data_IF_727199737993
#
_entry.id   IF_727199737993
#
_cell.length_a   1.000
_cell.length_b   1.000
_cell.length_c   1.000
_cell.angle_alpha   90.00
_cell.angle_beta   90.00
_cell.angle_gamma   90.00
#
_symmetry.space_group_name_H-M   'P 1'
#
loop_
_entity.id
_entity.type
_entity.pdbx_description
1 polymer ?
#
# COMPACT_ATOMS: atom_id res chain seq x y z
N UNK A 1 -12.36 5.49 18.42
CA UNK A 1 -12.33 4.58 18.51
C UNK A 1 -12.45 3.51 17.65
N UNK A 2 -11.54 2.37 16.91
CA UNK A 2 -12.58 1.53 15.75
C UNK A 2 -13.69 0.73 16.96
N UNK A 3 -14.82 0.47 15.57
CA UNK A 3 -16.32 -0.07 15.93
C UNK A 3 -15.86 -1.32 16.50
N UNK A 4 -14.39 -2.01 16.58
CA UNK A 4 -14.03 -3.56 17.36
C UNK A 4 -13.48 -3.09 18.80
N UNK A 5 -13.14 -1.67 19.25
CA UNK A 5 -12.43 -1.99 20.21
C UNK A 5 -12.75 -0.80 21.09
N UNK A 6 -12.96 -0.22 22.65
CA UNK A 6 -13.30 0.81 23.20
C UNK A 6 -12.55 1.85 23.14
N UNK A 7 -11.27 1.56 23.01
CA UNK A 7 -10.52 2.56 23.29
C UNK A 7 -8.64 1.72 22.14
N UNK A 8 -8.01 2.38 22.24
CA UNK A 8 -6.18 2.53 21.52
C UNK A 8 -6.02 1.31 22.54
N UNK A 9 -5.93 1.20 23.63
CA UNK A 9 -5.23 0.63 24.88
C UNK A 9 -5.45 -1.16 24.77
N UNK A 10 -6.96 -1.48 24.63
CA UNK A 10 -7.55 -2.48 24.30
C UNK A 10 -6.98 -3.16 23.11
N UNK A 11 -7.02 -2.48 21.73
CA UNK A 11 -6.65 -2.65 20.45
C UNK A 11 -5.58 -3.21 20.57
N UNK A 12 -4.36 -2.53 20.93
CA UNK A 12 -2.84 -2.77 21.35
C UNK A 12 -2.67 -3.93 22.27
N UNK A 13 -3.22 -4.04 22.96
CA UNK A 13 -3.70 -5.88 23.78
C UNK A 13 -4.04 -7.13 23.31
N UNK A 14 -5.05 -6.62 22.39
CA UNK A 14 -5.63 -7.56 21.52
C UNK A 14 -4.68 -7.69 20.71
N UNK A 15 -3.92 -6.74 19.72
CA UNK A 15 -2.40 -7.24 18.81
C UNK A 15 -1.06 -7.72 19.24
N UNK A 16 -1.41 -6.90 20.49
CA UNK A 16 0.00 -7.74 21.68
C UNK A 16 -0.21 -9.80 21.49
N UNK A 17 -1.58 -10.06 21.99
CA UNK A 17 -1.73 -11.60 22.12
C UNK A 17 -1.92 -12.09 21.03
N UNK A 18 -2.52 -11.52 19.63
CA UNK A 18 -2.06 -12.26 18.43
C UNK A 18 -0.71 -12.37 17.47
N UNK A 19 0.05 -11.09 18.21
CA UNK A 19 1.30 -10.98 17.49
C UNK A 19 2.73 -12.33 18.02
N UNK A 20 1.88 -12.54 19.44
CA UNK A 20 2.63 -13.43 20.49
C UNK A 20 2.66 -14.91 19.62
N UNK A 21 1.34 -15.04 19.26
CA UNK A 21 1.31 -15.89 19.06
C UNK A 21 1.76 -16.24 17.03
N UNK A 22 1.55 -15.66 16.58
CA UNK A 22 2.18 -15.37 14.94
C UNK A 22 3.45 -16.12 14.38
N UNK A 23 3.21 -17.27 13.89
CA UNK A 23 4.47 -18.12 13.61
C UNK A 23 4.41 -17.10 11.97
N UNK A 24 6.67 -17.23 11.74
CA UNK A 24 6.71 -16.81 10.20
C UNK A 24 6.27 -17.37 9.17
N UNK A 25 5.95 -18.61 8.91
CA UNK A 25 5.19 -19.70 8.22
C UNK A 25 3.62 -19.30 8.15
N UNK A 26 2.93 -18.78 8.94
CA UNK A 26 1.46 -18.76 8.72
C UNK A 26 1.10 -17.61 7.28
N UNK A 27 0.35 -17.83 7.05
CA UNK A 27 -0.19 -17.92 5.53
C UNK A 27 -0.89 -16.25 5.76
N UNK A 28 -1.62 -15.57 6.42
CA UNK A 28 -2.17 -14.39 7.39
C UNK A 28 -0.34 -13.75 8.09
N UNK A 29 0.40 -12.98 7.98
CA UNK A 29 0.91 -12.43 8.57
C UNK A 29 0.17 -10.79 9.13
N UNK A 30 0.30 -10.42 10.76
CA UNK A 30 -0.39 -9.04 11.18
C UNK A 30 0.69 -8.29 11.36
N UNK A 31 0.61 -7.02 11.24
CA UNK A 31 1.28 -5.77 11.49
C UNK A 31 0.72 -4.66 12.25
N UNK A 32 0.86 -4.07 12.83
CA UNK A 32 0.74 -2.86 13.99
C UNK A 32 0.36 -1.52 13.06
N UNK A 33 -0.76 -1.41 12.89
CA UNK A 33 -1.23 -0.34 11.87
C UNK A 33 -2.04 0.91 12.78
N UNK A 34 -1.11 1.87 12.79
CA UNK A 34 -1.63 3.26 13.24
C UNK A 34 -2.76 4.37 12.07
N UNK A 35 -3.59 4.53 12.01
CA UNK A 35 -3.58 5.10 11.45
C UNK A 35 -3.30 6.18 10.39
N UNK A 36 -3.08 7.58 11.27
CA UNK A 36 -2.30 8.92 10.99
C UNK A 36 -1.96 9.58 12.61
N UNK A 37 -1.16 10.65 11.79
CA UNK A 37 -0.31 11.43 13.10
C UNK A 37 -1.92 12.82 13.50
N UNK A 38 -3.20 12.48 12.91
CA UNK A 38 -3.86 13.39 13.13
C UNK A 38 -5.30 12.73 13.84
N UNK A 39 -5.01 10.99 13.88
CA UNK A 39 -6.26 10.51 14.08
C UNK A 39 -6.03 9.40 15.38
N UNK A 40 -4.43 9.57 15.89
CA UNK A 40 -3.50 8.86 16.87
C UNK A 40 -2.89 10.10 17.81
N UNK A 41 -3.08 9.83 18.93
CA UNK A 41 -2.50 10.63 19.80
C UNK A 41 -0.24 10.18 19.73
N UNK A 42 -0.10 11.05 20.27
CA UNK A 42 1.35 10.74 20.93
C UNK A 42 1.51 9.16 21.77
N UNK A 43 0.95 8.97 22.87
CA UNK A 43 0.44 7.75 23.46
C UNK A 43 0.49 6.59 22.78
N UNK A 44 -0.72 6.61 21.83
CA UNK A 44 -0.94 5.78 20.90
C UNK A 44 0.33 5.19 20.06
N UNK A 45 0.70 6.05 19.31
CA UNK A 45 2.08 6.42 18.40
C UNK A 45 3.23 5.32 19.37
N UNK A 46 3.70 6.05 20.75
CA UNK A 46 4.54 5.53 21.11
C UNK A 46 4.32 4.13 21.82
N UNK A 47 3.18 3.67 22.14
CA UNK A 47 2.62 2.57 22.62
C UNK A 47 3.01 1.19 21.45
N UNK A 48 2.28 1.73 19.99
CA UNK A 48 2.48 0.92 19.09
C UNK A 48 3.95 0.85 18.24
N UNK A 49 4.69 1.75 18.40
CA UNK A 49 5.94 1.85 18.04
C UNK A 49 6.81 0.41 19.31
N UNK A 50 6.73 0.68 20.71
CA UNK A 50 7.43 0.03 21.22
C UNK A 50 7.13 -1.66 21.56
N UNK A 51 5.70 -1.66 20.90
CA UNK A 51 5.03 -3.45 20.85
C UNK A 51 5.54 -3.57 19.59
N UNK A 52 5.67 -3.04 18.52
CA UNK A 52 6.31 -3.46 17.31
C UNK A 52 7.84 -3.98 17.60
N UNK A 53 8.47 -2.87 18.18
CA UNK A 53 10.32 -3.73 18.58
C UNK A 53 9.82 -4.98 19.38
N UNK A 54 9.08 -4.86 20.79
CA UNK A 54 8.69 -5.83 21.51
C UNK A 54 8.28 -7.32 20.68
N UNK A 55 7.62 -7.01 19.73
CA UNK A 55 7.26 -8.57 18.80
C UNK A 55 7.85 -8.44 17.62
N UNK A 56 8.84 -7.80 16.94
CA UNK A 56 9.95 -7.82 15.75
C UNK A 56 8.49 -7.64 14.67
N UNK A 57 7.09 -7.06 15.00
CA UNK A 57 6.13 -6.79 14.24
C UNK A 57 6.43 -5.30 13.10
N UNK A 58 5.69 -5.75 12.14
CA UNK A 58 6.13 -4.49 11.40
C UNK A 58 5.27 -3.20 11.57
N UNK A 59 5.81 -2.23 11.72
CA UNK A 59 4.21 -1.06 11.63
C UNK A 59 3.72 -0.16 10.06
N UNK A 60 3.18 0.01 10.55
CA UNK A 60 1.95 0.42 9.01
C UNK A 60 1.45 1.86 9.44
N UNK A 61 1.53 3.21 9.00
CA UNK A 61 0.71 4.64 9.04
C UNK A 61 1.13 4.89 7.85
N UNK A 62 -0.65 5.67 7.70
CA UNK A 62 -0.82 6.67 6.26
C UNK A 62 -0.02 8.43 7.03
N UNK A 63 0.32 9.01 6.30
CA UNK A 63 1.59 9.86 6.87
C UNK A 63 2.22 10.93 5.35
N UNK A 64 1.90 11.96 5.81
CA UNK A 64 2.23 12.76 4.67
C UNK A 64 0.85 12.78 3.61
N UNK A 65 0.22 12.46 3.35
CA UNK A 65 -1.18 12.44 2.59
C UNK A 65 -1.79 13.14 1.97
N UNK A 66 -2.13 14.73 2.68
CA UNK A 66 -3.22 15.55 2.27
C UNK A 66 -2.32 16.91 3.22
N UNK A 67 -2.61 18.35 1.65
CA UNK A 67 -2.03 19.47 2.81
C UNK A 67 -2.46 19.92 4.10
N UNK A 68 -3.65 19.25 4.54
CA UNK A 68 -4.56 19.36 5.60
C UNK A 68 -3.38 18.53 6.57
N UNK A 69 -3.23 17.50 6.28
CA UNK A 69 -2.68 16.80 7.40
C UNK A 69 -1.40 17.94 7.90
N UNK A 70 -0.62 17.88 6.16
CA UNK A 70 0.48 18.93 7.00
C UNK A 70 0.33 20.14 7.85
N UNK A 71 -0.50 21.35 7.38
CA UNK A 71 -0.94 22.24 8.21
C UNK A 71 -1.11 22.24 9.37
N UNK A 72 -2.25 21.00 9.80
CA UNK A 72 -2.78 20.83 11.15
C UNK A 72 -1.97 20.25 12.05
N UNK A 73 -0.29 19.58 11.47
CA UNK A 73 0.42 18.91 11.94
C UNK A 73 1.37 19.83 12.31
N UNK A 74 1.80 20.81 11.70
CA UNK A 74 2.84 21.80 11.99
C UNK A 74 2.38 22.97 12.72
N UNK A 75 0.83 23.48 12.99
CA UNK A 75 -0.16 23.86 13.60
C UNK A 75 0.03 23.27 15.28
N UNK A 76 -0.08 22.40 15.05
CA UNK A 76 -0.39 21.48 16.37
C UNK A 76 0.78 21.65 17.47
N UNK A 77 2.60 21.54 16.49
CA UNK A 77 3.20 20.46 17.00
C UNK A 77 4.41 21.02 16.52
N UNK A 78 4.39 22.32 15.74
CA UNK A 78 5.87 23.26 15.13
C UNK A 78 6.42 22.00 14.27
N UNK A 79 5.65 20.61 13.71
CA UNK A 79 7.09 20.11 13.49
C UNK A 79 6.14 19.70 11.83
N UNK A 80 6.41 18.89 11.05
CA UNK A 80 5.97 18.31 9.53
C UNK A 80 5.81 16.67 10.35
N UNK A 81 4.30 15.94 9.37
CA UNK A 81 4.13 14.86 9.84
C UNK A 81 5.46 14.07 10.20
N UNK A 82 6.65 13.68 9.07
CA UNK A 82 7.76 12.51 9.15
C UNK A 82 8.88 12.87 10.61
N UNK A 83 9.15 14.63 10.81
CA UNK A 83 9.55 15.38 11.95
C UNK A 83 8.75 14.82 13.03
N UNK A 84 7.80 14.76 13.10
CA UNK A 84 6.71 14.62 14.19
C UNK A 84 7.20 13.07 14.99
N UNK A 85 7.02 12.39 13.54
CA UNK A 85 6.91 10.59 14.20
C UNK A 85 8.11 10.75 14.62
N UNK A 86 9.35 11.08 14.26
CA UNK A 86 11.03 10.58 14.30
C UNK A 86 10.78 11.34 15.96
N UNK A 87 10.69 12.58 16.37
CA UNK A 87 10.55 13.10 17.30
C UNK A 87 9.91 11.91 18.60
N UNK A 88 9.06 11.22 18.01
CA UNK A 88 8.36 10.57 18.90
C UNK A 88 9.29 8.86 19.23
N UNK A 89 10.17 8.58 17.90
CA UNK A 89 10.95 7.12 18.12
C UNK A 89 10.29 6.34 17.13
N UNK A 90 9.16 6.94 16.71
CA UNK A 90 8.21 6.12 16.13
C UNK A 90 8.70 4.96 15.29
N UNK A 91 9.63 5.31 14.22
CA UNK A 91 10.40 4.23 12.94
C UNK A 91 11.19 3.47 13.79
N UNK A 92 10.87 1.85 12.74
CA UNK A 92 11.35 0.83 13.10
C UNK A 92 12.04 0.50 11.55
N UNK A 93 12.85 -0.41 11.72
CA UNK A 93 13.43 -1.07 10.53
C UNK A 93 12.27 -1.40 9.17
N UNK A 94 11.85 -0.79 8.57
CA UNK A 94 10.66 -2.07 7.63
C UNK A 94 9.17 -1.34 8.26
N UNK A 95 9.51 0.05 8.21
CA UNK A 95 7.86 0.69 8.87
C UNK A 95 7.74 0.95 7.56
N UNK A 96 6.11 0.82 7.36
CA UNK A 96 5.36 1.28 6.09
C UNK A 96 4.61 2.18 6.20
N UNK A 97 4.71 3.27 5.18
CA UNK A 97 4.55 4.78 5.03
C UNK A 97 3.82 5.24 4.01
N UNK A 98 2.43 4.76 4.16
CA UNK A 98 1.50 4.88 2.89
C UNK A 98 1.31 6.42 2.54
N UNK A 99 1.44 6.50 1.50
CA UNK A 99 1.07 7.72 0.74
C UNK A 99 2.35 8.47 0.38
N UNK A 100 3.17 9.19 1.50
CA UNK A 100 3.78 9.90 1.88
C UNK A 100 4.21 10.80 0.63
N UNK A 101 3.29 11.45 -0.02
CA UNK A 101 3.18 12.38 -1.27
C UNK A 101 3.76 14.08 -0.65
N UNK A 102 2.92 14.41 0.06
CA UNK A 102 3.55 15.99 0.93
C UNK A 102 5.07 15.93 1.84
N UNK A 103 5.98 15.34 1.49
CA UNK A 103 7.10 15.33 2.39
C UNK A 103 8.58 16.04 1.57
N UNK A 104 9.03 16.51 2.11
CA UNK A 104 10.24 17.66 2.34
C UNK A 104 11.38 16.63 2.05
N UNK A 105 12.61 17.55 1.06
CA UNK A 105 14.01 16.64 0.84
C UNK A 105 14.64 16.56 2.21
N UNK A 106 14.36 16.98 3.39
CA UNK A 106 14.92 16.06 4.62
C UNK A 106 14.07 15.40 5.43
N UNK A 107 12.92 15.34 4.98
CA UNK A 107 11.96 14.33 5.84
C UNK A 107 12.29 13.07 5.09
N UNK A 108 12.50 12.89 3.27
CA UNK A 108 12.52 11.74 3.04
C UNK A 108 13.87 11.30 3.16
N UNK A 109 15.00 11.96 3.52
CA UNK A 109 16.07 11.71 4.12
C UNK A 109 16.56 11.16 5.16
N UNK A 110 15.07 11.57 6.41
CA UNK A 110 14.77 10.63 7.44
C UNK A 110 14.08 9.70 7.16
N UNK A 111 13.24 9.18 6.46
CA UNK A 111 13.12 7.82 5.56
C UNK A 111 14.01 6.85 5.46
N UNK A 112 14.83 7.30 4.47
CA UNK A 112 16.12 6.63 4.66
C UNK A 112 17.07 6.07 5.38
N UNK A 113 17.30 7.06 6.67
CA UNK A 113 18.44 6.58 7.77
C UNK A 113 17.41 5.83 8.68
N UNK A 114 15.84 5.54 8.98
CA UNK A 114 15.26 5.01 8.94
C UNK A 114 14.90 3.13 8.30
N UNK A 115 15.06 2.98 7.76
CA UNK A 115 15.08 2.21 6.46
C UNK A 115 13.31 1.68 6.14
N UNK A 116 12.50 3.03 6.05
CA UNK A 116 11.64 2.96 5.79
C UNK A 116 10.98 2.60 4.56
N UNK A 117 9.87 1.69 4.75
CA UNK A 117 9.13 1.50 3.00
C UNK A 117 7.85 3.07 3.04
N UNK A 118 8.70 3.85 2.14
CA UNK A 118 7.27 4.47 1.23
C UNK A 118 6.08 3.72 0.80
N UNK A 119 4.90 3.70 0.60
CA UNK A 119 3.97 3.18 -0.56
C UNK A 119 3.68 4.32 -1.23
N UNK A 120 3.54 4.25 -2.43
CA UNK A 120 3.01 5.17 -3.33
C UNK A 120 1.22 4.35 -4.06
N UNK A 121 0.30 5.16 -3.94
CA UNK A 121 -1.16 5.15 -3.98
C UNK A 121 -1.71 5.96 -4.69
N UNK A 122 -1.61 5.60 -5.93
CA UNK A 122 -1.92 6.87 -7.29
C UNK A 122 -3.31 7.01 -6.94
N UNK A 123 -3.95 5.73 -7.19
CA UNK A 123 -5.40 6.02 -7.63
C UNK A 123 -6.43 6.25 -6.44
N UNK A 124 -5.76 6.29 -4.70
CA UNK A 124 -6.39 6.72 -3.74
C UNK A 124 -6.24 8.23 -3.88
N UNK A 125 -4.49 8.68 -4.06
CA UNK A 125 -4.32 9.86 -3.84
C UNK A 125 -5.17 10.92 -5.54
N UNK A 126 -5.27 10.03 -6.17
CA UNK A 126 -5.52 10.96 -7.32
C UNK A 126 -7.09 11.30 -7.03
N UNK A 127 -7.97 10.23 -6.45
CA UNK A 127 -9.59 9.67 -6.44
C UNK A 127 -9.85 10.76 -5.30
N UNK A 128 -9.22 11.06 -4.04
CA UNK A 128 -9.46 12.07 -3.31
C UNK A 128 -9.17 13.01 -3.11
N UNK A 129 -8.32 13.52 -4.40
CA UNK A 129 -8.06 14.62 -4.71
C UNK A 129 -7.06 15.36 -3.86
N UNK A 130 -5.97 14.65 -3.03
CA UNK A 130 -4.72 15.17 -2.11
C UNK A 130 -3.95 16.05 -2.88
N UNK A 131 -3.84 16.32 -4.27
CA UNK A 131 -3.15 17.21 -5.26
C UNK A 131 -1.70 16.88 -4.85
N UNK A 132 -0.99 16.03 -4.33
CA UNK A 132 0.25 15.67 -4.27
C UNK A 132 0.63 14.10 -4.62
N UNK A 133 1.95 13.77 -5.16
CA UNK A 133 2.30 12.45 -5.64
C UNK A 133 3.85 12.16 -4.74
N UNK A 134 3.75 11.22 -4.31
CA UNK A 134 5.31 10.47 -3.91
C UNK A 134 6.31 11.13 -5.64
N UNK A 135 7.39 11.60 -4.76
CA UNK A 135 8.53 12.23 -5.60
C UNK A 135 8.98 10.96 -6.00
N UNK A 136 9.09 9.80 -6.82
CA UNK A 136 9.83 8.61 -6.97
C UNK A 136 11.13 8.94 -7.45
N UNK A 137 11.66 10.24 -8.33
CA UNK A 137 13.10 10.62 -8.37
C UNK A 137 13.99 10.96 -7.30
N UNK A 138 13.07 11.86 -6.36
CA UNK A 138 13.59 12.46 -5.04
C UNK A 138 13.91 10.99 -4.09
N UNK A 139 13.05 9.72 -4.01
CA UNK A 139 12.60 8.98 -3.08
C UNK A 139 13.96 8.26 -3.47
N UNK A 140 14.36 7.54 -4.77
CA UNK A 140 15.40 6.88 -5.29
C UNK A 140 16.91 7.52 -5.04
N UNK A 141 16.74 9.07 -5.22
CA UNK A 141 18.28 9.52 -4.67
C UNK A 141 18.66 9.53 -3.49
N UNK A 142 17.34 9.49 -2.60
CA UNK A 142 17.84 9.27 -1.12
C UNK A 142 17.87 7.75 -0.55
N UNK A 143 17.64 6.62 -0.96
CA UNK A 143 17.94 5.44 -1.11
C UNK A 143 16.66 5.19 -0.61
N UNK A 144 15.62 5.53 -0.33
CA UNK A 144 14.15 5.13 0.01
C UNK A 144 13.62 3.60 -0.53
N UNK A 145 13.44 2.81 0.15
CA UNK A 145 12.46 1.98 -0.72
C UNK A 145 11.15 2.27 -1.02
N UNK A 146 10.87 2.09 -2.28
CA UNK A 146 9.42 2.47 -2.53
C UNK A 146 8.68 1.53 -3.01
N UNK A 147 7.72 1.21 -2.82
CA UNK A 147 6.11 0.13 -3.25
C UNK A 147 5.43 1.19 -3.81
N UNK A 148 4.60 0.13 -4.23
CA UNK A 148 3.00 0.45 -4.92
C UNK A 148 1.69 -0.16 -4.12
N UNK A 149 0.86 0.61 -3.47
CA UNK A 149 -0.33 -0.14 -2.95
C UNK A 149 -1.43 0.53 -3.55
N UNK A 150 -2.39 -0.80 -3.68
CA UNK A 150 -3.89 -0.27 -4.14
C UNK A 150 -4.78 0.42 -3.16
N UNK A 151 -4.18 0.97 -1.61
CA UNK A 151 -4.66 1.16 -0.67
C UNK A 151 -6.26 0.14 -0.64
N UNK A 152 -7.54 0.71 0.33
CA UNK A 152 -8.29 -0.17 0.49
C UNK A 152 -9.44 0.05 -0.75
N UNK A 153 -10.31 -0.62 -0.44
CA UNK A 153 -10.97 -1.02 -1.75
C UNK A 153 -12.41 0.11 -1.69
N UNK A 154 -12.39 0.42 -0.58
CA UNK A 154 -13.11 1.94 -0.55
C UNK A 154 -12.66 3.89 -0.76
N UNK A 155 -11.15 2.85 -0.97
CA UNK A 155 -10.51 4.20 -1.31
C UNK A 155 -10.09 4.65 -2.42
N UNK A 156 -9.14 3.74 -3.53
CA UNK A 156 -8.96 3.57 -4.90
C UNK A 156 -10.12 3.10 -5.65
N UNK A 157 -10.73 2.27 -5.28
CA UNK A 157 -11.74 1.94 -6.28
C UNK A 157 -11.97 -0.29 -5.50
N UNK A 158 -13.12 -0.42 -6.33
CA UNK A 158 -13.39 -1.89 -5.68
C UNK A 158 -12.39 -2.93 -5.99
N UNK A 159 -11.32 -2.46 -7.88
CA UNK A 159 -10.73 -3.48 -7.87
C UNK A 159 -9.66 -4.21 -7.07
N UNK A 160 -8.90 -3.38 -6.64
CA UNK A 160 -7.57 -3.83 -6.07
C UNK A 160 -6.59 -4.37 -6.59
N UNK A 161 -6.09 -3.74 -8.03
CA UNK A 161 -5.36 -4.13 -9.27
C UNK A 161 -4.06 -3.50 -9.24
N UNK A 162 -3.15 -3.81 -8.57
CA UNK A 162 -1.87 -3.83 -8.77
C UNK A 162 -1.49 -3.47 -10.35
N UNK A 163 -2.03 -3.88 -11.20
CA UNK A 163 -1.27 -3.61 -12.74
C UNK A 163 -1.81 -2.22 -13.24
N UNK A 164 -3.02 -2.19 -12.74
CA UNK A 164 -3.73 -0.82 -12.91
C UNK A 164 -3.20 0.63 -12.32
N UNK A 165 -2.67 0.23 -10.93
CA UNK A 165 -2.01 0.94 -9.68
C UNK A 165 -0.18 1.00 -10.37
N UNK A 166 0.44 0.18 -10.58
CA UNK A 166 2.07 0.07 -11.48
C UNK A 166 1.48 1.33 -12.78
N UNK A 167 0.26 0.74 -14.22
CA UNK A 167 0.35 1.44 -14.80
C UNK A 167 0.43 3.72 -14.47
N UNK A 168 -0.72 3.31 -13.38
CA UNK A 168 -0.81 5.23 -12.94
C UNK A 168 0.33 5.50 -11.98
N UNK A 169 1.11 4.64 -11.53
CA UNK A 169 2.08 5.25 -10.97
C UNK A 169 3.30 5.80 -12.08
N UNK A 170 3.13 4.94 -13.37
CA UNK A 170 4.26 5.26 -14.22
C UNK A 170 3.91 6.65 -15.14
N UNK A 171 2.54 6.42 -15.27
CA UNK A 171 2.17 7.41 -15.70
C UNK A 171 1.71 8.96 -15.23
N UNK A 172 1.41 9.18 -13.94
CA UNK A 172 1.58 10.05 -12.61
C UNK A 172 3.15 11.00 -12.77
N UNK A 173 4.06 9.58 -12.26
CA UNK A 173 5.81 9.91 -12.61
C UNK A 173 6.00 11.00 -13.73
N UNK A 174 5.83 10.71 -14.49
CA UNK A 174 5.53 11.27 -16.25
C UNK A 174 5.37 12.42 -16.51
N UNK A 175 4.17 12.37 -15.94
CA UNK A 175 3.37 13.26 -15.95
C UNK A 175 3.96 14.97 -14.83
N UNK A 176 3.80 14.65 -13.85
CA UNK A 176 4.55 15.57 -13.08
C UNK A 176 5.99 15.83 -12.93
N UNK A 177 6.91 15.33 -13.43
CA UNK A 177 8.15 15.39 -13.74
C UNK A 177 8.29 16.27 -15.07
N UNK A 178 7.39 15.71 -16.20
CA UNK A 178 7.55 16.17 -17.86
C UNK A 178 8.54 15.14 -18.02
N UNK A 179 8.72 13.91 -18.07
CA UNK A 179 9.94 13.56 -18.39
C UNK A 179 8.92 12.30 -18.69
N UNK A 180 8.83 11.46 -19.62
CA UNK A 180 8.79 10.49 -20.32
C UNK A 180 9.45 8.99 -20.19
N UNK A 181 10.77 8.99 -20.03
CA UNK A 181 11.60 8.30 -19.23
C UNK A 181 11.60 7.51 -18.09
N UNK A 182 11.18 8.42 -17.37
CA UNK A 182 10.89 7.98 -15.70
C UNK A 182 9.69 6.73 -15.43
N UNK A 183 10.16 6.04 -14.43
CA UNK A 183 9.37 4.68 -13.84
C UNK A 183 9.01 3.88 -14.81
N UNK A 184 10.37 3.43 -15.88
CA UNK A 184 9.88 2.47 -17.35
C UNK A 184 8.86 1.51 -16.67
N UNK A 185 8.50 0.28 -17.59
CA UNK A 185 7.83 -0.58 -17.45
C UNK A 185 8.23 -1.77 -16.53
N UNK A 186 9.62 -1.80 -16.89
CA UNK A 186 10.43 -2.90 -15.91
C UNK A 186 10.52 -2.48 -14.42
N UNK A 187 10.66 -0.88 -14.50
CA UNK A 187 10.89 -0.59 -12.75
C UNK A 187 10.01 -0.80 -12.03
N UNK A 188 8.40 -0.31 -12.73
CA UNK A 188 7.51 -0.19 -11.87
C UNK A 188 6.57 -1.58 -11.78
N UNK A 189 6.83 -2.47 -12.32
CA UNK A 189 6.66 -4.06 -12.39
C UNK A 189 7.61 -4.67 -11.44
N UNK A 190 8.92 -4.12 -11.07
CA UNK A 190 9.81 -4.95 -10.07
C UNK A 190 9.24 -4.18 -8.60
N UNK A 191 8.62 -2.77 -8.62
CA UNK A 191 8.51 -2.08 -7.39
C UNK A 191 7.25 -2.30 -6.99
N UNK A 192 6.36 -2.88 -7.52
CA UNK A 192 4.64 -3.09 -7.72
C UNK A 192 4.94 -5.20 -6.78
N UNK A 193 6.29 -5.37 -7.43
CA UNK A 193 6.28 -7.13 -7.00
C UNK A 193 7.21 -7.56 -5.90
N UNK A 194 8.64 -6.45 -5.97
CA UNK A 194 9.40 -6.70 -4.68
C UNK A 194 9.23 -7.41 -3.25
N UNK A 195 9.94 -8.16 -3.07
CA UNK A 195 10.14 -8.68 -2.00
C UNK A 195 8.59 -9.71 -2.18
N UNK A 196 8.02 -10.05 -2.98
CA UNK A 196 6.83 -11.07 -2.87
C UNK A 196 7.54 -12.47 -2.98
N UNK A 197 6.91 -13.24 -2.65
CA UNK A 197 7.04 -14.83 -2.37
C UNK A 197 5.99 -15.80 -3.86
N UNK A 198 5.26 -15.07 -3.99
CA UNK A 198 4.05 -15.27 -4.46
C UNK A 198 4.39 -15.07 -6.13
N UNK A 199 3.98 -15.86 -6.87
CA UNK A 199 3.98 -15.74 -8.53
C UNK A 199 2.52 -15.89 -9.18
N UNK A 200 2.40 -15.27 -10.43
CA UNK A 200 1.10 -15.79 -11.08
C UNK A 200 1.91 -15.61 -12.55
N UNK A 201 0.83 -16.53 -13.13
CA UNK A 201 0.64 -16.69 -14.66
C UNK A 201 -0.09 -16.34 -15.57
N UNK A 202 0.60 -15.01 -16.63
CA UNK A 202 -0.63 -14.31 -17.63
C UNK A 202 -0.39 -15.05 -18.59
N UNK A 203 -1.11 -14.98 -19.25
CA UNK A 203 -1.51 -15.47 -20.63
C UNK A 203 -1.00 -14.57 -21.60
N UNK A 204 -0.31 -14.86 -22.72
CA UNK A 204 0.61 -14.44 -23.58
C UNK A 204 0.02 -14.38 -25.30
N UNK A 205 -1.20 -14.96 -25.09
CA UNK A 205 -1.96 -15.03 -25.95
C UNK A 205 -3.35 -14.04 -25.97
N UNK A 206 -3.63 -13.86 -24.93
CA UNK A 206 -4.30 -11.73 -24.28
C UNK A 206 -3.54 -11.12 -25.74
N UNK A 207 -5.04 -10.76 -26.48
CA UNK A 207 -5.13 -9.65 -27.39
C UNK A 207 -4.05 -8.28 -26.70
N UNK A 208 -4.81 -7.71 -25.60
CA UNK A 208 -4.04 -6.93 -25.00
C UNK A 208 -2.14 -6.91 -24.85
N UNK A 209 -1.93 -8.19 -24.81
CA UNK A 209 -0.18 -8.38 -25.08
C UNK A 209 0.11 -7.94 -26.18
N UNK A 210 -0.18 -8.05 -27.69
CA UNK A 210 -0.06 -7.88 -28.88
C UNK A 210 0.27 -6.25 -29.41
N UNK A 211 1.71 -6.10 -30.61
CA UNK A 211 2.46 -7.11 -30.81
C UNK A 211 3.50 -7.79 -29.37
N UNK A 212 3.57 -9.13 -29.40
CA UNK A 212 4.78 -9.93 -28.41
C UNK A 212 6.40 -9.02 -28.86
N UNK A 213 6.63 -9.45 -29.68
CA UNK A 213 7.86 -8.72 -30.06
C UNK A 213 8.81 -9.82 -29.69
N UNK A 214 10.00 -9.43 -29.71
CA UNK A 214 11.32 -10.79 -29.43
C UNK A 214 11.82 -10.17 -27.56
N UNK A 215 11.73 -9.00 -26.98
CA UNK A 215 11.98 -8.31 -26.08
C UNK A 215 11.01 -9.02 -24.92
N UNK A 216 11.74 -9.64 -23.53
CA UNK A 216 11.07 -9.77 -22.37
C UNK A 216 10.59 -8.69 -21.98
N UNK A 217 11.21 -7.16 -22.16
CA UNK A 217 10.75 -5.88 -21.73
C UNK A 217 9.71 -5.25 -22.37
N UNK A 218 9.01 -6.00 -23.27
CA UNK A 218 7.56 -5.35 -24.36
C UNK A 218 6.98 -6.19 -23.58
N UNK A 219 7.31 -7.92 -22.84
CA UNK A 219 6.04 -8.54 -22.54
C UNK A 219 5.80 -7.90 -21.19
N UNK A 220 6.95 -7.18 -20.39
CA UNK A 220 6.66 -6.44 -19.07
C UNK A 220 5.58 -5.14 -19.54
N UNK A 221 5.99 -4.39 -20.55
CA UNK A 221 5.49 -3.05 -20.93
C UNK A 221 3.67 -3.50 -21.51
N UNK A 222 3.30 -4.36 -22.01
CA UNK A 222 2.47 -4.46 -22.47
C UNK A 222 1.51 -5.03 -21.68
N UNK A 223 2.52 -5.66 -20.07
CA UNK A 223 0.93 -6.42 -19.32
C UNK A 223 1.17 -4.97 -18.29
N UNK A 224 1.89 -4.18 -18.04
CA UNK A 224 1.94 -3.09 -17.23
C UNK A 224 0.82 -2.01 -17.55
N UNK A 225 0.91 -1.55 -18.73
CA UNK A 225 0.19 -0.92 -19.42
C UNK A 225 -0.87 -1.14 -20.25
N UNK A 226 -1.31 -2.43 -20.79
CA UNK A 226 -2.64 -2.73 -21.44
C UNK A 226 -2.95 -4.04 -20.23
N UNK A 227 -2.56 -4.34 -19.23
CA UNK A 227 -2.70 -5.63 -18.63
C UNK A 227 -3.08 -6.90 -19.60
N UNK A 228 -3.36 -7.96 -18.97
CA UNK A 228 -3.80 -9.61 -19.28
C UNK A 228 -4.24 -10.07 -18.54
N UNK A 229 -5.10 -11.62 -19.32
CA UNK A 229 -5.58 -12.42 -18.22
C UNK A 229 -4.77 -13.07 -17.24
N UNK A 230 -4.61 -13.17 -15.60
CA UNK A 230 -4.09 -13.87 -14.84
C UNK A 230 -4.81 -15.75 -15.16
N UNK A 231 -4.08 -16.38 -15.44
CA UNK A 231 -4.53 -17.62 -15.30
C UNK A 231 -4.15 -18.25 -14.02
N UNK A 232 -2.59 -18.10 -14.09
CA UNK A 232 -2.63 -19.00 -12.17
C UNK A 232 -2.13 -18.38 -11.80
N UNK A 233 -2.61 -18.10 -10.21
CA UNK A 233 -2.18 -17.72 -8.97
C UNK A 233 -1.09 -18.31 -7.90
N UNK A 234 -0.36 -18.63 -7.18
CA UNK A 234 0.12 -19.07 -5.73
C UNK A 234 0.50 -18.08 -4.94
N UNK A 235 0.02 -18.47 -3.65
CA UNK A 235 0.30 -17.57 -2.48
C UNK A 235 0.98 -18.62 -1.54
N UNK A 236 2.26 -18.46 -1.26
CA UNK A 236 3.06 -19.11 -0.33
C UNK A 236 2.98 -20.61 -0.28
N UNK A 237 3.42 -20.53 -2.40
CA UNK A 237 3.16 -22.39 -2.54
C UNK A 237 1.85 -22.74 -2.95
N UNK A 238 0.58 -22.59 -2.37
CA UNK A 238 -0.90 -23.08 -2.22
C UNK A 238 -1.21 -21.84 -3.60
N UNK A 239 -2.00 -22.67 -4.74
CA UNK A 239 -2.28 -22.39 -5.80
C UNK A 239 -3.36 -22.06 -5.43
N UNK A 240 -4.07 -20.50 -5.49
CA UNK A 240 -5.29 -19.75 -5.05
C UNK A 240 -5.94 -19.78 -6.32
N UNK A 241 -5.90 -19.65 -7.90
CA UNK A 241 -6.45 -19.08 -8.78
C UNK A 241 -5.23 -20.47 -9.72
N UNK A 242 -6.36 -21.35 -10.60
CA UNK A 242 -5.98 -22.05 -11.24
C UNK A 242 -6.49 -22.04 -12.80
N UNK A 243 -5.94 -21.86 -14.02
CA UNK A 243 -7.10 -22.01 -15.44
C UNK A 243 -7.79 -21.14 -15.25
N UNK A 244 -7.68 -19.98 -14.73
CA UNK A 244 -8.77 -18.67 -14.73
C UNK A 244 -9.88 -18.61 -13.33
N UNK A 245 -9.91 -20.04 -12.64
CA UNK A 245 -10.82 -19.80 -11.69
C UNK A 245 -9.99 -19.60 -10.50
N UNK A 246 -10.66 -19.04 -9.24
CA UNK A 246 -10.48 -19.14 -7.75
C UNK A 246 -10.38 -20.83 -7.56
N UNK A 247 -9.47 -21.30 -6.29
CA UNK A 247 -9.67 -22.63 -6.07
C UNK A 247 -10.77 -22.45 -4.85
N UNK A 248 -10.08 -21.59 -3.61
CA UNK A 248 -10.95 -21.79 -2.42
C UNK A 248 -11.89 -20.75 -2.50
N UNK A 249 -12.13 -20.02 -2.96
CA UNK A 249 -13.99 -18.98 -3.32
C UNK A 249 -14.76 -19.29 -4.39
N UNK A 250 -15.93 -19.95 -3.69
CA UNK A 250 -16.90 -19.37 -4.74
C UNK A 250 -17.48 -17.96 -5.35
N UNK A 251 -16.84 -17.73 -6.48
CA UNK A 251 -17.07 -16.27 -7.11
C UNK A 251 -18.58 -15.35 -6.91
N UNK A 252 -19.57 -17.08 -7.60
CA UNK A 252 -20.61 -16.38 -7.47
C UNK A 252 -21.23 -16.37 -6.25
N UNK A 253 -21.16 -17.09 -5.31
CA UNK A 253 -21.64 -17.02 -3.87
C UNK A 253 -21.14 -15.65 -3.37
N UNK A 254 -19.68 -15.30 -3.37
CA UNK A 254 -19.43 -14.56 -3.09
C UNK A 254 -19.96 -12.86 -3.33
N UNK A 255 -20.01 -12.32 -4.83
CA UNK A 255 -21.11 -11.81 -5.45
C UNK A 255 -22.75 -11.09 -4.58
N UNK A 256 -22.86 -12.70 -5.04
CA UNK A 256 -24.47 -12.51 -4.51
C UNK A 256 -24.74 -12.14 -2.87
N UNK A 257 -23.63 -12.13 -2.21
CA UNK A 257 -23.27 -11.66 -0.76
C UNK A 257 -23.00 -10.69 -0.37
N UNK A 258 -22.26 -10.17 -1.58
CA UNK A 258 -21.56 -8.85 -1.69
C UNK A 258 -23.06 -7.62 -2.35
N UNK A 259 -24.08 -8.43 -2.70
CA UNK A 259 -24.91 -7.38 -3.63
C UNK A 259 -25.96 -7.65 -2.01
N UNK A 260 -26.46 -8.98 -1.78
CA UNK A 260 -27.50 -8.62 -0.81
C UNK A 260 -26.81 -7.55 0.82
N UNK A 261 -25.69 -7.73 0.88
CA UNK A 261 -24.98 -6.52 1.96
C UNK A 261 -25.04 -5.40 1.86
N UNK A 262 -24.79 -4.63 0.18
CA UNK A 262 -24.93 -3.34 -0.47
C UNK A 262 -26.57 -3.07 -0.35
N UNK A 263 -27.74 -4.15 -0.26
CA UNK A 263 -29.40 -3.88 -0.05
C UNK A 263 -29.60 -3.59 0.88
N UNK A 264 -29.08 -4.17 1.89
CA UNK A 264 -29.25 -4.11 3.35
C UNK A 264 -28.91 -2.60 3.59
N UNK A 265 -27.94 -2.34 3.20
CA UNK A 265 -27.32 -1.28 4.01
C UNK A 265 -27.90 0.24 3.73
N UNK A 266 -28.99 0.15 2.17
CA UNK A 266 -29.25 0.94 1.58
C UNK A 266 -30.40 1.10 2.05
N UNK A 267 -31.29 0.02 2.68
CA UNK A 267 -32.73 -0.36 3.48
C UNK A 267 -32.69 0.24 4.99
N UNK A 268 -31.42 0.44 5.05
CA UNK A 268 -31.32 1.21 6.54
C UNK A 268 -31.05 2.43 6.61
N UNK A 269 -30.79 2.98 5.52
CA UNK A 269 -30.38 4.38 5.24
C UNK A 269 -31.18 5.35 4.98
N UNK A 270 -32.66 4.75 4.15
CA UNK A 270 -33.82 5.30 3.91
C UNK A 270 -35.11 5.60 4.96
#
# INVERSE_FOLDING_TARGET
ALPSHPDAASALDELDSILKNQKPDDMVQYAIATHSVYLCNEETLRKASELAEKRAARLHIHVSETRKEIADCHDKTGLYPIEYLDSLDFFKPGTVCAHASWVKKNEIRMLAEHDVTAVHCPSSNMKIACGGTLSYPAYMEAGVDVRIGTDGAASSGSGLDMLSEARLAALVQRHDHWDATLLPATDVFQIASKGSKDWAVWNLNDIRMRPLGRSGNRHIANLVFNGAECLDMWVNGVGVRMNGQTTSIDEMQAWNELDRAVETYYEGVE
#
